data_IF_515083787474
#
_entry.id   IF_515083787474
#
_cell.length_a   1.000
_cell.length_b   1.000
_cell.length_c   1.000
_cell.angle_alpha   90.00
_cell.angle_beta   90.00
_cell.angle_gamma   90.00
#
_symmetry.space_group_name_H-M   'P 1'
#
loop_
_entity.id
_entity.type
_entity.pdbx_description
1 polymer ?
#
# COMPACT_ATOMS: atom_id res chain seq x y z
N UNK A 1 12.31 7.21 -16.76
CA UNK A 1 13.11 6.34 -16.28
C UNK A 1 14.38 6.03 -17.73
N UNK A 2 15.49 6.52 -18.17
CA UNK A 2 16.32 6.46 -18.81
C UNK A 2 16.01 5.14 -19.30
N UNK A 3 17.21 4.50 -20.84
CA UNK A 3 16.86 2.97 -20.61
C UNK A 3 18.12 2.19 -20.21
N UNK A 4 19.36 2.90 -19.85
CA UNK A 4 20.32 1.85 -19.14
C UNK A 4 19.97 1.37 -18.09
N UNK A 5 19.04 2.46 -16.56
CA UNK A 5 18.59 2.21 -15.53
C UNK A 5 16.79 1.30 -15.92
N UNK A 6 16.58 1.40 -17.11
CA UNK A 6 15.68 0.40 -17.08
C UNK A 6 15.89 -1.29 -17.13
N UNK A 7 16.98 -1.23 -18.18
CA UNK A 7 17.70 -2.33 -18.71
C UNK A 7 18.42 -3.07 -17.13
N UNK A 8 18.77 -2.05 -16.35
CA UNK A 8 19.70 -2.99 -15.64
C UNK A 8 18.72 -3.13 -14.30
N UNK A 9 17.81 -2.00 -14.03
CA UNK A 9 16.33 -2.70 -13.46
C UNK A 9 15.59 -4.10 -13.79
N UNK A 10 15.69 -4.37 -14.92
CA UNK A 10 14.87 -5.95 -15.55
C UNK A 10 15.87 -6.83 -15.55
N UNK A 11 17.41 -6.82 -15.19
CA UNK A 11 18.13 -7.92 -15.00
C UNK A 11 18.27 -8.19 -13.34
N UNK A 12 18.04 -7.02 -12.94
CA UNK A 12 18.55 -7.25 -11.18
C UNK A 12 17.41 -8.18 -10.57
N UNK A 13 18.09 -8.77 -9.73
CA UNK A 13 17.19 -9.54 -8.83
C UNK A 13 16.58 -8.98 -7.55
N UNK A 14 15.48 -8.20 -7.80
CA UNK A 14 15.11 -7.18 -7.25
C UNK A 14 14.43 -7.72 -5.98
N UNK A 15 13.86 -8.88 -5.67
CA UNK A 15 13.20 -9.36 -4.38
C UNK A 15 14.43 -9.89 -3.46
N UNK A 16 15.67 -10.34 -4.12
CA UNK A 16 16.74 -10.48 -3.32
C UNK A 16 17.31 -9.21 -3.07
N UNK A 17 17.70 -8.20 -3.86
CA UNK A 17 18.46 -7.25 -3.38
C UNK A 17 17.50 -6.21 -2.56
N UNK A 18 15.84 -6.27 -2.46
CA UNK A 18 15.04 -5.61 -1.80
C UNK A 18 15.06 -6.18 -0.36
N UNK A 19 15.35 -7.42 -0.12
CA UNK A 19 15.97 -8.65 1.02
C UNK A 19 17.13 -8.04 2.00
N UNK A 20 18.15 -7.77 1.11
CA UNK A 20 20.05 -7.32 1.32
C UNK A 20 19.40 -6.12 2.49
N UNK A 21 19.03 -5.39 1.42
CA UNK A 21 18.50 -3.94 1.60
C UNK A 21 18.08 -3.80 3.03
N UNK A 22 16.52 -4.19 2.90
CA UNK A 22 16.27 -4.70 4.15
C UNK A 22 16.61 -4.74 4.99
N UNK A 23 17.32 -5.85 5.28
CA UNK A 23 18.21 -6.51 6.38
C UNK A 23 19.20 -4.97 6.85
N UNK A 24 19.91 -4.76 5.69
CA UNK A 24 20.95 -3.74 5.90
C UNK A 24 19.87 -2.58 6.92
N UNK A 25 18.65 -2.02 6.83
CA UNK A 25 17.94 -0.84 7.46
C UNK A 25 17.34 -0.90 8.53
N UNK A 26 17.62 -2.76 9.20
CA UNK A 26 17.73 -3.19 10.17
C UNK A 26 18.58 -3.45 11.06
N UNK A 27 19.92 -2.94 10.58
CA UNK A 27 20.82 -3.59 11.34
C UNK A 27 21.24 -2.62 12.56
N UNK A 28 21.69 -2.96 13.62
CA UNK A 28 21.62 -2.58 14.99
C UNK A 28 23.27 -1.87 15.13
N UNK A 29 24.01 -1.54 14.57
CA UNK A 29 25.38 -1.39 14.85
C UNK A 29 25.21 -0.08 15.73
N UNK A 30 25.18 0.02 16.86
CA UNK A 30 25.23 1.75 17.16
C UNK A 30 25.46 2.63 16.39
N UNK A 31 27.01 3.08 16.25
CA UNK A 31 27.43 4.34 15.36
C UNK A 31 26.83 4.48 13.82
N UNK A 32 26.34 3.36 13.50
CA UNK A 32 26.82 3.84 12.01
C UNK A 32 25.24 3.31 11.38
N UNK A 33 24.49 2.82 12.79
CA UNK A 33 22.73 3.06 12.78
C UNK A 33 22.64 4.37 12.76
N UNK A 34 23.14 4.79 13.82
CA UNK A 34 22.63 6.26 14.00
C UNK A 34 22.59 7.35 12.66
N UNK A 35 24.00 7.02 12.44
CA UNK A 35 24.92 7.66 11.25
C UNK A 35 23.73 7.80 10.14
N UNK A 36 23.32 6.69 9.45
CA UNK A 36 22.31 6.15 8.24
C UNK A 36 21.13 6.83 8.52
N UNK A 37 20.42 6.31 10.18
CA UNK A 37 19.19 7.16 10.37
C UNK A 37 18.83 9.03 10.37
N UNK A 38 20.10 9.01 10.76
CA UNK A 38 20.52 10.71 11.01
C UNK A 38 20.54 10.92 9.43
N UNK A 39 20.88 10.31 8.65
CA UNK A 39 20.89 10.87 7.31
C UNK A 39 19.69 10.76 6.52
N UNK A 40 19.25 10.08 7.06
CA UNK A 40 17.92 9.09 6.09
C UNK A 40 16.98 10.44 6.42
N UNK A 41 16.61 10.67 7.77
CA UNK A 41 15.63 11.47 8.16
C UNK A 41 16.12 13.00 8.04
N UNK A 42 17.47 13.54 7.54
CA UNK A 42 18.01 14.86 7.10
C UNK A 42 17.40 14.66 5.14
N UNK A 43 18.05 14.00 5.12
CA UNK A 43 18.04 13.55 3.52
C UNK A 43 16.01 13.88 3.11
N UNK A 44 15.84 12.76 3.59
CA UNK A 44 14.29 13.07 3.54
C UNK A 44 13.07 13.99 3.79
N UNK A 45 13.64 15.26 4.34
CA UNK A 45 13.43 15.69 5.79
C UNK A 45 12.01 15.83 6.83
N UNK A 46 12.46 14.87 6.68
CA UNK A 46 11.30 13.59 7.82
C UNK A 46 10.43 14.94 8.86
N UNK A 47 9.62 14.76 8.94
CA UNK A 47 8.83 15.84 10.20
C UNK A 47 8.48 14.67 11.70
N UNK A 48 9.89 15.24 12.15
CA UNK A 48 9.62 13.96 13.30
C UNK A 48 8.43 15.05 14.53
N UNK A 49 8.02 16.16 14.27
CA UNK A 49 7.16 16.86 15.10
C UNK A 49 6.03 16.23 15.40
N UNK A 50 5.24 15.31 14.16
CA UNK A 50 4.26 14.38 14.60
C UNK A 50 4.62 12.67 15.20
N UNK A 51 5.95 12.37 15.01
CA UNK A 51 6.36 11.16 15.79
C UNK A 51 6.51 10.87 17.14
N UNK A 52 5.47 9.27 18.12
CA UNK A 52 5.44 9.47 19.15
C UNK A 52 6.56 9.69 19.85
N UNK A 53 7.76 9.28 19.26
CA UNK A 53 9.01 9.08 19.97
C UNK A 53 9.81 10.23 18.98
N UNK A 54 11.11 10.71 19.77
CA UNK A 54 12.28 11.76 19.34
C UNK A 54 12.99 11.01 18.16
N UNK A 55 13.65 11.90 17.49
CA UNK A 55 14.63 10.57 16.23
C UNK A 55 15.47 9.95 16.87
N UNK A 56 16.32 10.19 18.29
CA UNK A 56 17.02 9.65 18.74
C UNK A 56 16.60 7.95 19.56
N UNK A 57 15.22 8.12 19.56
CA UNK A 57 14.60 6.71 20.25
C UNK A 57 14.49 5.65 19.41
N UNK A 58 14.51 5.68 17.58
CA UNK A 58 14.68 4.23 16.83
C UNK A 58 16.22 4.26 16.45
N UNK A 59 16.38 2.73 16.99
CA UNK A 59 17.46 2.25 16.80
C UNK A 59 18.09 2.03 15.38
N UNK A 60 17.37 2.55 14.07
CA UNK A 60 18.03 2.05 13.08
C UNK A 60 16.48 2.44 12.33
N UNK A 61 16.79 2.43 10.70
CA UNK A 61 15.77 3.20 9.47
C UNK A 61 14.72 2.23 9.40
N UNK A 62 14.85 1.34 9.72
CA UNK A 62 13.64 0.43 9.35
C UNK A 62 12.32 0.67 10.87
N UNK A 63 13.21 0.84 12.19
CA UNK A 63 12.42 1.20 13.32
C UNK A 63 11.80 2.89 12.45
N UNK A 64 12.61 3.55 12.47
CA UNK A 64 12.26 5.19 11.96
C UNK A 64 10.74 5.12 11.25
N UNK A 65 11.10 4.21 9.94
CA UNK A 65 10.34 4.55 8.87
C UNK A 65 8.50 3.94 9.26
N UNK A 66 9.01 2.81 10.29
CA UNK A 66 7.27 2.32 10.32
C UNK A 66 6.82 2.78 12.36
N UNK A 67 7.41 4.39 12.05
CA UNK A 67 7.27 4.99 13.59
C UNK A 67 5.96 5.19 13.43
N UNK A 68 5.24 5.22 14.81
CA UNK A 68 3.95 5.38 15.07
C UNK A 68 4.04 7.27 15.95
N UNK A 69 2.73 7.92 15.28
CA UNK A 69 2.77 8.72 15.34
C UNK A 69 1.68 9.17 16.56
N UNK A 70 1.86 10.49 17.30
CA UNK A 70 1.39 11.27 18.51
C UNK A 70 -0.08 10.85 18.05
N UNK A 71 -0.92 10.33 19.32
CA UNK A 71 -2.62 10.32 19.46
C UNK A 71 -2.84 11.85 18.90
N UNK A 72 -4.14 11.65 18.09
CA UNK A 72 -4.75 13.19 17.98
C UNK A 72 -4.00 13.15 16.07
N UNK A 73 -2.84 13.17 16.03
CA UNK A 73 -1.97 13.56 14.69
C UNK A 73 -2.84 13.38 13.33
N UNK A 74 -3.90 11.89 13.63
CA UNK A 74 -4.60 11.97 12.42
C UNK A 74 -6.28 12.08 12.00
N UNK A 75 -6.98 12.95 12.67
CA UNK A 75 -8.05 12.72 13.07
C UNK A 75 -9.16 12.19 12.05
N UNK A 76 -9.68 11.00 12.31
CA UNK A 76 -10.56 10.82 11.34
C UNK A 76 -12.02 11.22 10.79
N UNK A 77 -12.41 11.78 9.55
CA UNK A 77 -13.26 12.32 9.49
C UNK A 77 -14.82 12.04 9.49
N UNK A 78 -15.52 12.34 9.32
CA UNK A 78 -17.14 12.00 9.68
C UNK A 78 -17.68 11.43 8.02
N UNK A 79 -16.77 10.98 7.04
CA UNK A 79 -16.96 10.53 5.72
C UNK A 79 -16.84 8.81 6.13
N UNK A 80 -18.05 8.47 5.46
CA UNK A 80 -17.96 6.93 4.88
C UNK A 80 -16.67 5.90 4.68
N UNK A 81 -15.60 6.58 3.58
CA UNK A 81 -14.41 6.21 3.30
C UNK A 81 -13.37 7.01 3.42
N UNK A 82 -12.60 7.10 4.32
CA UNK A 82 -11.22 8.02 4.48
C UNK A 82 -10.47 7.22 3.72
N UNK A 83 -8.89 7.94 3.60
CA UNK A 83 -7.76 7.63 3.57
C UNK A 83 -6.96 6.52 4.07
N UNK A 84 -6.72 5.88 4.12
CA UNK A 84 -5.88 4.55 4.54
C UNK A 84 -4.57 5.34 5.06
N UNK A 85 -4.06 6.12 4.14
CA UNK A 85 -2.67 6.01 4.32
C UNK A 85 -2.26 7.77 4.25
N UNK A 86 -1.33 8.23 4.63
CA UNK A 86 -0.50 9.38 4.06
C UNK A 86 0.18 8.92 2.38
N UNK A 87 -0.11 10.26 1.54
CA UNK A 87 0.29 10.04 0.30
C UNK A 87 -0.14 11.18 -0.59
N UNK A 88 0.35 10.92 -1.85
CA UNK A 88 -0.88 11.65 -2.96
C UNK A 88 -1.96 10.44 -4.12
N UNK A 89 -3.09 11.05 -4.20
CA UNK A 89 -4.13 10.24 -4.84
C UNK A 89 -3.41 10.78 -6.04
N UNK A 90 -2.39 9.87 -6.74
CA UNK A 90 -2.60 9.74 -8.25
C UNK A 90 -3.05 9.61 -9.07
N UNK A 91 -4.23 8.59 -9.25
CA UNK A 91 -4.90 8.01 -9.93
C UNK A 91 -6.34 7.37 -9.46
N UNK A 92 -7.16 7.66 -10.18
CA UNK A 92 -9.23 7.70 -10.03
C UNK A 92 -9.49 7.05 -10.89
N UNK A 93 -10.21 6.51 -10.94
CA UNK A 93 -11.68 5.82 -11.75
C UNK A 93 -12.82 4.91 -11.33
N UNK A 94 -13.57 4.76 -12.45
CA UNK A 94 -14.57 3.60 -12.48
C UNK A 94 -14.73 2.89 -13.21
N UNK A 95 -15.66 1.87 -12.48
CA UNK A 95 -15.41 0.65 -13.54
C UNK A 95 -16.75 0.25 -14.55
N UNK A 96 -16.63 1.30 -14.93
CA UNK A 96 -18.01 1.48 -16.05
C UNK A 96 -18.45 0.52 -17.33
N UNK A 97 -17.22 -0.09 -17.91
CA UNK A 97 -17.30 -0.87 -19.08
C UNK A 97 -16.99 -2.13 -18.51
N UNK A 98 -16.85 -3.18 -19.34
CA UNK A 98 -16.86 -4.83 -19.48
C UNK A 98 -15.31 -4.80 -18.99
N UNK A 99 -15.12 -4.21 -19.47
CA UNK A 99 -13.38 -4.36 -18.99
C UNK A 99 -12.96 -3.20 -17.74
N UNK A 100 -12.55 -3.91 -16.12
CA UNK A 100 -12.61 -3.33 -15.30
C UNK A 100 -11.04 -2.57 -14.94
N UNK A 101 -10.74 -1.73 -16.45
CA UNK A 101 -9.22 -1.31 -16.67
C UNK A 101 -9.57 0.10 -15.11
N UNK A 102 -7.89 -0.31 -14.83
CA UNK A 102 -7.36 0.97 -13.76
C UNK A 102 -6.31 1.90 -14.44
N UNK A 103 -6.38 3.17 -14.52
CA UNK A 103 -5.27 4.19 -15.16
C UNK A 103 -3.84 3.44 -14.23
N UNK A 104 -3.18 3.09 -14.80
CA UNK A 104 -1.52 3.26 -13.86
C UNK A 104 -1.08 4.67 -14.04
N UNK A 105 -0.82 5.05 -15.96
CA UNK A 105 0.07 6.23 -15.56
C UNK A 105 -0.04 6.41 -17.80
N UNK A 106 -0.31 7.61 -18.29
CA UNK A 106 0.08 8.02 -19.63
C UNK A 106 -0.76 7.02 -20.51
N UNK A 107 -1.97 7.36 -20.61
CA UNK A 107 -2.72 6.26 -21.44
C UNK A 107 -2.26 4.71 -21.10
N UNK A 108 -1.45 4.47 -19.94
CA UNK A 108 -1.68 2.60 -20.06
C UNK A 108 -2.45 2.22 -19.11
N UNK A 109 -3.04 1.00 -19.22
CA UNK A 109 -3.97 0.85 -18.16
C UNK A 109 -3.86 -0.77 -17.92
N UNK A 110 -4.17 -1.24 -16.63
CA UNK A 110 -4.67 -2.90 -16.05
C UNK A 110 -5.57 -3.39 -15.72
N UNK A 111 -6.08 -4.42 -15.80
CA UNK A 111 -7.20 -4.70 -14.94
C UNK A 111 -7.65 -5.40 -13.88
N UNK A 112 -8.39 -5.17 -12.97
CA UNK A 112 -8.74 -5.82 -11.99
C UNK A 112 -8.75 -7.48 -11.39
N UNK A 113 -8.52 -8.02 -12.87
CA UNK A 113 -8.72 -9.66 -12.48
C UNK A 113 -6.83 -9.53 -12.44
N UNK A 114 -6.27 -8.87 -13.27
CA UNK A 114 -4.92 -9.19 -13.37
C UNK A 114 -4.37 -8.58 -11.87
N UNK A 115 -4.94 -7.19 -11.59
CA UNK A 115 -4.53 -6.68 -9.99
C UNK A 115 -4.73 -7.98 -8.48
N UNK A 116 -5.59 -8.42 -8.63
CA UNK A 116 -6.68 -9.19 -7.78
C UNK A 116 -5.87 -10.99 -7.96
N UNK A 117 -5.43 -11.20 -9.32
CA UNK A 117 -5.78 -12.48 -10.07
C UNK A 117 -6.73 -13.20 -9.64
N UNK A 118 -8.17 -13.02 -9.94
CA UNK A 118 -8.92 -13.65 -9.13
C UNK A 118 -10.03 -12.50 -10.11
N UNK A 119 -10.46 -13.59 -11.04
CA UNK A 119 -11.48 -13.32 -12.02
C UNK A 119 -12.83 -13.51 -11.07
N UNK A 120 -13.20 -14.17 -10.25
CA UNK A 120 -14.86 -13.85 -9.24
C UNK A 120 -14.33 -12.82 -8.29
N UNK A 121 -12.99 -12.80 -8.07
CA UNK A 121 -13.10 -11.73 -6.79
C UNK A 121 -13.55 -10.09 -7.81
N UNK A 122 -12.59 -9.85 -9.08
CA UNK A 122 -12.90 -8.88 -9.87
C UNK A 122 -14.35 -8.63 -10.03
N UNK A 123 -15.18 -9.51 -10.62
CA UNK A 123 -16.80 -9.34 -10.90
C UNK A 123 -17.47 -8.86 -9.59
N UNK A 124 -16.98 -8.88 -8.49
CA UNK A 124 -17.68 -8.94 -7.22
C UNK A 124 -17.56 -7.05 -7.10
N UNK A 125 -16.58 -6.64 -7.84
CA UNK A 125 -16.37 -5.19 -7.71
C UNK A 125 -16.83 -4.41 -9.35
N UNK A 126 -17.26 -5.31 -10.21
CA UNK A 126 -18.23 -4.48 -11.42
C UNK A 126 -18.90 -3.03 -11.06
N UNK A 127 -18.55 -2.24 -11.66
CA UNK A 127 -19.13 -1.15 -11.81
C UNK A 127 -19.37 -0.31 -10.27
N UNK A 128 -17.77 -0.24 -9.59
CA UNK A 128 -17.29 0.23 -8.32
C UNK A 128 -16.18 1.25 -8.82
N UNK A 129 -15.27 1.36 -7.81
CA UNK A 129 -14.27 2.57 -7.95
C UNK A 129 -13.05 2.23 -7.28
N UNK A 130 -11.89 2.86 -7.96
CA UNK A 130 -10.69 2.53 -7.49
C UNK A 130 -10.03 4.17 -7.16
N UNK A 131 -9.13 4.12 -6.02
CA UNK A 131 -8.11 5.53 -5.87
C UNK A 131 -7.14 4.31 -6.05
N UNK A 132 -5.82 4.86 -6.20
CA UNK A 132 -4.31 4.65 -6.37
C UNK A 132 -3.57 5.95 -5.47
N UNK A 133 -3.07 5.94 -4.46
CA UNK A 133 -2.68 6.33 -3.38
C UNK A 133 -1.09 5.93 -3.31
N UNK A 134 -0.02 7.20 -3.87
CA UNK A 134 1.26 7.24 -4.00
C UNK A 134 2.07 7.20 -2.16
N UNK A 135 2.58 6.57 -1.74
CA UNK A 135 4.02 7.22 -0.69
C UNK A 135 5.22 7.34 -0.84
N UNK A 136 5.38 8.69 -0.96
CA UNK A 136 6.68 9.41 -0.66
C UNK A 136 7.46 8.79 0.43
N UNK A 137 8.87 8.51 0.69
CA UNK A 137 9.99 7.89 1.89
C UNK A 137 9.37 8.66 3.22
N UNK A 138 9.12 9.93 2.95
CA UNK A 138 8.98 10.81 4.20
C UNK A 138 7.17 11.08 4.88
N UNK A 139 6.68 10.23 3.89
CA UNK A 139 5.28 9.71 4.75
C UNK A 139 4.77 8.96 5.74
N UNK A 140 4.12 9.08 6.47
CA UNK A 140 3.97 8.05 7.70
C UNK A 140 3.49 6.92 6.61
N UNK A 141 3.90 5.48 7.12
CA UNK A 141 3.81 4.24 6.71
C UNK A 141 3.00 3.06 7.22
N UNK A 142 2.22 3.62 8.51
CA UNK A 142 1.36 2.53 8.29
C UNK A 142 0.05 2.46 7.50
N UNK A 143 -0.47 1.96 7.59
CA UNK A 143 -1.84 1.29 6.94
C UNK A 143 -2.92 1.73 7.97
N UNK A 144 -4.51 2.11 8.18
CA UNK A 144 -5.28 2.07 8.56
C UNK A 144 -6.77 1.68 7.42
N UNK A 145 -7.96 0.92 8.13
CA UNK A 145 -9.16 0.93 7.45
C UNK A 145 -9.67 2.01 7.25
N UNK A 146 -9.83 2.46 5.65
CA UNK A 146 -10.62 2.92 5.24
C UNK A 146 -11.95 3.65 6.09
N UNK A 147 -12.57 2.16 5.84
CA UNK A 147 -14.15 1.93 6.99
C UNK A 147 -13.71 1.35 8.00
N UNK A 148 -14.62 1.17 9.09
CA UNK A 148 -15.76 0.35 9.65
C UNK A 148 -15.87 -0.95 9.12
N UNK A 149 -15.61 -2.15 9.23
CA UNK A 149 -15.96 -3.63 8.67
C UNK A 149 -15.02 -4.49 9.40
N UNK A 150 -15.82 -5.53 8.81
CA UNK A 150 -15.06 -6.85 8.98
C UNK A 150 -13.82 -7.57 7.73
N UNK A 151 -13.14 -8.05 8.37
CA UNK A 151 -11.82 -8.53 7.13
C UNK A 151 -12.36 -9.67 7.16
N UNK A 152 -12.63 -10.24 5.69
CA UNK A 152 -13.50 -11.31 4.72
C UNK A 152 -12.14 -12.13 4.55
N UNK A 153 -11.34 -11.58 4.12
CA UNK A 153 -10.34 -11.98 2.76
C UNK A 153 -8.46 -11.28 3.35
N UNK A 154 -7.82 -12.18 3.25
CA UNK A 154 -6.23 -11.44 3.00
C UNK A 154 -5.81 -12.76 1.22
N UNK A 155 -5.31 -11.88 0.96
CA UNK A 155 -4.91 -12.40 -0.88
C UNK A 155 -3.44 -12.00 -0.89
N UNK A 156 -2.52 -12.87 -1.09
CA UNK A 156 -0.91 -12.43 -0.71
C UNK A 156 -0.72 -12.93 -2.63
N UNK A 157 -0.74 -12.23 -3.43
CA UNK A 157 -0.14 -12.56 -5.06
C UNK A 157 1.92 -12.03 -5.03
N UNK A 158 2.21 -13.48 -5.19
CA UNK A 158 3.81 -12.99 -5.38
C UNK A 158 4.13 -12.50 -6.85
N UNK A 159 5.24 -11.62 -6.41
CA UNK A 159 5.96 -10.98 -7.86
C UNK A 159 7.27 -10.46 -7.77
N UNK A 160 7.61 -9.79 -8.77
CA UNK A 160 8.64 -8.84 -8.82
C UNK A 160 8.51 -7.61 -7.18
N UNK A 161 9.75 -6.54 -7.90
CA UNK A 161 9.61 -5.39 -6.81
C UNK A 161 10.32 -4.57 -7.55
N UNK A 162 9.50 -4.10 -8.55
CA UNK A 162 9.99 -3.18 -9.66
C UNK A 162 9.81 -1.32 -9.27
N UNK A 163 10.15 -0.08 -8.61
CA UNK A 163 9.75 0.67 -8.76
C UNK A 163 8.88 1.57 -8.74
N UNK A 164 8.14 2.13 -7.87
CA UNK A 164 6.88 2.61 -8.56
C UNK A 164 6.88 3.86 -8.38
N UNK A 165 8.25 4.55 -8.61
CA UNK A 165 8.01 5.96 -8.79
C UNK A 165 7.32 6.19 -10.30
N UNK A 166 7.55 7.75 -10.84
CA UNK A 166 6.52 7.82 -11.80
C UNK A 166 7.54 7.57 -12.98
N UNK A 167 8.97 7.61 -13.14
CA UNK A 167 9.62 6.94 -14.48
C UNK A 167 9.12 5.68 -14.69
N UNK A 168 9.05 4.78 -13.72
CA UNK A 168 8.70 3.57 -13.44
C UNK A 168 7.63 2.97 -13.98
N UNK A 169 6.41 3.45 -13.25
CA UNK A 169 4.81 3.86 -14.05
C UNK A 169 4.60 3.72 -15.01
N UNK A 170 5.42 5.03 -15.55
CA UNK A 170 5.35 5.26 -17.12
C UNK A 170 5.67 4.21 -18.01
N UNK A 171 6.51 3.51 -17.99
CA UNK A 171 7.47 2.92 -18.68
C UNK A 171 7.18 0.94 -18.70
N UNK A 172 6.84 0.50 -17.06
CA UNK A 172 7.00 -0.86 -17.18
C UNK A 172 5.48 -0.92 -17.34
N UNK A 173 4.73 -1.76 -18.35
CA UNK A 173 3.18 -2.15 -18.55
C UNK A 173 3.10 -3.42 -16.71
N UNK A 174 1.90 -2.81 -16.73
CA UNK A 174 1.09 -3.80 -15.90
C UNK A 174 1.75 -3.41 -14.11
N UNK A 175 2.82 -2.28 -13.87
CA UNK A 175 3.58 -2.35 -13.08
C UNK A 175 3.00 -2.93 -11.88
N UNK A 176 1.94 -2.48 -11.55
CA UNK A 176 1.05 -2.67 -10.28
C UNK A 176 0.85 -4.48 -10.21
N UNK A 177 0.40 -4.87 -11.14
CA UNK A 177 0.09 -6.29 -11.65
C UNK A 177 1.35 -7.08 -11.44
N UNK A 178 2.41 -7.17 -12.03
CA UNK A 178 3.55 -7.75 -11.56
C UNK A 178 4.45 -7.74 -10.40
N UNK A 179 4.40 -6.22 -9.57
CA UNK A 179 4.79 -6.19 -8.17
C UNK A 179 4.09 -7.48 -7.32
N UNK A 180 5.28 -8.10 -6.03
CA UNK A 180 4.63 -8.30 -5.18
C UNK A 180 3.72 -7.49 -4.57
N UNK A 181 2.23 -8.18 -4.16
CA UNK A 181 1.35 -7.79 -2.89
C UNK A 181 0.65 -7.97 -2.29
N UNK A 182 -0.35 -7.64 -1.44
CA UNK A 182 -1.35 -8.31 -0.19
C UNK A 182 -2.26 -7.48 -0.11
N UNK A 183 -3.42 -8.05 -0.26
CA UNK A 183 -4.69 -7.30 -0.56
C UNK A 183 -5.63 -7.87 0.91
N UNK A 184 -6.13 -6.62 1.52
CA UNK A 184 -7.12 -6.68 2.69
C UNK A 184 -8.61 -6.59 2.17
N UNK A 185 -9.60 -7.35 2.15
CA UNK A 185 -10.93 -7.18 1.94
C UNK A 185 -11.87 -7.14 3.34
N UNK A 186 -12.60 -5.96 3.03
CA UNK A 186 -13.32 -5.61 4.41
C UNK A 186 -14.79 -5.38 4.14
N UNK A 187 -15.99 -6.04 4.51
CA UNK A 187 -16.83 -5.95 4.38
C UNK A 187 -17.82 -4.87 5.33
N UNK A 188 -18.14 -4.19 5.02
CA UNK A 188 -18.97 -3.36 6.03
C UNK A 188 -20.55 -3.83 6.42
N UNK A 189 -21.09 -3.53 7.63
CA UNK A 189 -22.83 -3.50 7.92
C UNK A 189 -23.30 -4.05 6.95
N UNK A 190 -23.42 -3.02 5.91
CA UNK A 190 -24.72 -3.21 4.93
C UNK A 190 -24.35 -4.04 4.00
N UNK A 191 -23.16 -4.67 3.90
CA UNK A 191 -22.82 -6.00 3.24
C UNK A 191 -22.36 -5.29 1.44
N UNK A 192 -21.40 -4.37 1.67
CA UNK A 192 -20.87 -3.51 0.35
C UNK A 192 -19.28 -3.85 1.08
N UNK A 193 -18.35 -3.72 0.31
CA UNK A 193 -16.79 -3.96 0.35
C UNK A 193 -15.83 -2.89 0.06
N UNK A 194 -14.89 -3.51 0.72
CA UNK A 194 -13.84 -2.50 -0.06
C UNK A 194 -12.50 -3.15 -0.15
N UNK A 195 -11.50 -2.95 -1.21
CA UNK A 195 -10.16 -3.95 -0.93
C UNK A 195 -8.82 -2.60 -0.63
N UNK A 196 -8.24 -2.90 0.33
CA UNK A 196 -6.94 -2.47 -0.17
C UNK A 196 -6.29 -3.51 -0.31
N UNK A 197 -5.73 -2.83 -1.06
CA UNK A 197 -4.06 -3.57 -2.52
C UNK A 197 -2.70 -2.40 -1.99
N UNK A 198 -1.68 -3.46 -0.98
CA UNK A 198 -0.76 -2.96 -0.56
C UNK A 198 -0.16 -3.05 -1.48
N UNK A 199 0.85 -2.79 -2.38
CA UNK A 199 1.74 -2.78 -3.63
C UNK A 199 3.04 -2.52 -3.18
N UNK A 200 3.98 -3.58 -2.77
CA UNK A 200 5.45 -3.83 -2.96
C UNK A 200 6.34 -3.07 -3.55
N UNK A 201 7.29 -2.27 -3.43
CA UNK A 201 8.64 -1.92 -4.39
C UNK A 201 9.81 -2.47 -4.11
N UNK A 202 11.06 -1.77 -5.25
CA UNK A 202 11.89 -2.09 -4.80
C UNK A 202 12.66 -1.22 -3.35
N UNK A 203 13.18 -2.09 -2.44
CA UNK A 203 14.34 -1.79 -1.64
C UNK A 203 12.74 -1.71 -0.59
N UNK A 204 11.65 -2.38 -0.63
CA UNK A 204 10.19 -2.16 -0.13
C UNK A 204 10.07 -3.54 -0.09
N UNK A 205 10.11 -4.71 0.12
CA UNK A 205 9.64 -5.71 -0.22
C UNK A 205 8.30 -6.27 0.82
N UNK A 206 8.48 -5.77 2.21
CA UNK A 206 7.84 -6.15 3.16
C UNK A 206 6.47 -5.00 3.47
N UNK A 207 5.59 -6.39 3.63
CA UNK A 207 4.14 -5.81 3.81
C UNK A 207 3.94 -6.48 4.84
N UNK A 208 3.59 -6.16 6.25
CA UNK A 208 2.82 -6.80 7.21
C UNK A 208 1.52 -6.59 7.77
N UNK A 209 0.46 -7.02 8.38
CA UNK A 209 -0.68 -6.96 8.38
C UNK A 209 -0.86 -7.68 10.18
N UNK A 210 -1.92 -6.48 10.68
CA UNK A 210 -1.96 -6.70 12.15
C UNK A 210 -2.81 -7.64 12.11
N UNK A 211 -3.40 -8.52 11.89
CA UNK A 211 -4.29 -9.71 12.23
C UNK A 211 -3.82 -10.91 11.80
N UNK A 212 -2.79 -10.77 11.16
CA UNK A 212 -2.12 -11.84 11.34
C UNK A 212 -0.32 -11.83 10.80
N UNK A 213 0.74 -12.51 11.72
CA UNK A 213 2.24 -12.00 11.36
C UNK A 213 2.85 -12.73 10.74
N UNK A 214 2.04 -14.04 10.37
CA UNK A 214 2.57 -14.87 9.22
C UNK A 214 2.55 -14.34 8.00
N UNK A 215 1.37 -13.65 7.71
CA UNK A 215 1.18 -13.09 6.25
C UNK A 215 2.74 -11.20 6.32
N UNK A 216 3.99 -11.91 6.01
CA UNK A 216 5.20 -10.60 5.89
C UNK A 216 5.25 -11.13 4.17
N UNK A 217 5.00 -10.09 3.33
CA UNK A 217 5.65 -10.28 2.11
C UNK A 217 7.28 -10.44 2.16
N UNK A 218 7.89 -11.12 1.52
CA UNK A 218 9.03 -10.41 0.95
C UNK A 218 9.88 -11.26 2.60
N UNK A 219 9.80 -12.10 2.99
CA UNK A 219 10.49 -12.43 4.38
C UNK A 219 10.63 -13.64 4.45
N UNK A 220 10.55 -14.54 3.48
CA UNK A 220 11.03 -15.53 2.96
C UNK A 220 9.98 -16.81 3.53
N UNK A 221 9.11 -16.22 4.68
CA UNK A 221 8.08 -16.95 4.88
C UNK A 221 7.17 -17.39 3.93
N UNK A 222 6.42 -17.04 3.02
CA UNK A 222 4.91 -17.00 2.00
C UNK A 222 5.71 -17.92 0.72
N UNK A 223 5.09 -18.92 0.24
CA UNK A 223 4.91 -19.69 -1.19
C UNK A 223 5.17 -18.49 -2.27
N UNK A 224 6.25 -18.76 -2.89
CA UNK A 224 6.26 -18.06 -4.06
C UNK A 224 5.70 -18.51 -5.76
N UNK A 225 5.81 -20.00 -5.85
CA UNK A 225 5.55 -20.72 -6.70
C UNK A 225 3.86 -20.57 -7.09
N UNK A 226 2.79 -20.42 -6.15
CA UNK A 226 1.50 -19.78 -6.19
C UNK A 226 1.43 -18.96 -6.96
N UNK A 227 0.39 -18.70 -7.45
CA UNK A 227 -0.25 -17.35 -8.51
C UNK A 227 -0.89 -16.65 -7.33
N UNK A 228 -1.97 -16.98 -6.46
CA UNK A 228 -2.06 -16.72 -5.34
C UNK A 228 -2.39 -17.40 -4.30
N UNK A 229 -2.11 -16.62 -2.80
CA UNK A 229 -2.44 -17.40 -1.85
C UNK A 229 -3.39 -16.55 -1.02
N UNK A 230 -4.25 -17.16 -0.55
CA UNK A 230 -5.40 -17.03 0.39
C UNK A 230 -5.85 -16.97 1.60
N UNK A 231 -5.92 -16.20 2.39
CA UNK A 231 -6.13 -16.30 4.10
C UNK A 231 -7.35 -15.44 4.22
N UNK A 232 -8.71 -17.37 4.88
CA UNK A 232 -9.29 -16.71 5.73
C UNK A 232 -9.43 -16.52 6.94
N UNK A 233 -9.87 -15.46 7.69
CA UNK A 233 -9.91 -15.32 8.71
C UNK A 233 -10.21 -16.46 9.31
N UNK A 234 -10.13 -17.02 10.78
CA UNK A 234 -10.59 -18.48 10.99
C UNK A 234 -11.31 -17.55 12.72
N UNK A 235 -11.55 -16.40 12.84
CA UNK A 235 -11.76 -15.32 14.21
C UNK A 235 -12.09 -14.47 12.73
N UNK A 236 -13.30 -13.79 13.67
CA UNK A 236 -13.64 -12.37 13.05
C UNK A 236 -12.85 -11.56 13.87
N UNK A 237 -12.36 -10.46 12.77
CA UNK A 237 -11.20 -9.55 12.71
C UNK A 237 -12.08 -8.45 12.52
N UNK A 238 -12.75 -7.35 13.56
CA UNK A 238 -13.39 -5.95 13.12
C UNK A 238 -12.13 -5.30 13.42
N UNK A 239 -12.50 -3.97 12.27
CA UNK A 239 -11.99 -2.82 12.61
C UNK A 239 -12.90 -1.69 12.24
N UNK A 240 -12.53 -0.70 13.24
CA UNK A 240 -12.61 0.84 13.35
C UNK A 240 -12.17 1.52 12.18
N UNK A 241 -12.98 2.39 11.81
CA UNK A 241 -12.41 3.35 10.81
C UNK A 241 -11.30 4.28 10.83
N UNK A 242 -9.95 4.27 10.20
CA UNK A 242 -8.87 4.59 11.07
C UNK A 242 -8.36 4.07 11.73
N UNK A 243 -8.62 2.47 11.89
CA UNK A 243 -7.32 1.67 12.71
C UNK A 243 -6.76 1.09 12.05
N UNK A 244 -5.36 1.03 12.98
CA UNK A 244 -4.51 -0.04 11.96
C UNK A 244 -4.83 -1.34 11.67
N UNK A 245 -4.68 -0.98 9.96
CA UNK A 245 -4.54 -2.50 9.34
C UNK A 245 -3.10 -3.05 9.14
N UNK A 246 -2.44 -2.69 8.77
CA UNK A 246 -0.67 -3.00 8.80
C UNK A 246 0.40 -2.04 8.65
N UNK A 247 1.53 -2.80 7.97
CA UNK A 247 2.68 -1.80 7.78
C UNK A 247 3.28 -1.32 6.63
N UNK A 248 3.69 -0.90 5.96
CA UNK A 248 5.22 -0.90 4.58
C UNK A 248 6.02 -0.76 5.65
N UNK A 249 7.11 -1.64 5.39
CA UNK A 249 8.64 -1.59 6.20
C UNK A 249 9.43 -1.01 4.76
N UNK A 250 9.43 -0.17 4.48
CA UNK A 250 9.50 1.08 3.28
C UNK A 250 8.60 1.03 1.73
N UNK A 251 8.60 2.05 1.58
CA UNK A 251 7.78 2.89 0.89
C UNK A 251 6.88 1.83 -0.76
N UNK A 252 5.64 2.68 -0.55
CA UNK A 252 5.09 1.95 -1.70
C UNK A 252 3.33 2.87 -2.12
N UNK A 253 2.70 1.77 -2.94
CA UNK A 253 0.94 2.21 -3.12
C UNK A 253 0.41 1.64 -2.60
N UNK A 254 -1.09 2.34 -2.35
CA UNK A 254 -2.56 1.82 -1.95
C UNK A 254 -2.90 1.94 -2.75
N UNK A 255 -3.76 0.83 -3.73
CA UNK A 255 -5.12 0.96 -4.10
C UNK A 255 -6.05 0.52 -3.53
N UNK A 256 -7.15 1.75 -3.45
CA UNK A 256 -8.31 1.43 -2.80
C UNK A 256 -9.55 0.70 -3.94
N UNK A 257 -9.87 -0.25 -3.70
CA UNK A 257 -11.18 -0.64 -4.93
C UNK A 257 -12.65 -0.76 -3.87
N UNK A 258 -13.53 0.24 -4.34
CA UNK A 258 -14.85 0.35 -3.57
C UNK A 258 -15.85 -0.47 -4.58
N UNK A 259 -16.78 -1.52 -3.94
CA UNK A 259 -17.96 -2.00 -4.70
C UNK A 259 -19.17 -1.13 -5.66
N UNK A 260 -19.63 -1.06 -6.02
CA UNK A 260 -20.69 -0.57 -6.71
C UNK A 260 -21.97 0.34 -5.58
N UNK A 261 -22.12 -0.34 -4.48
CA UNK A 261 -23.13 0.18 -3.89
C UNK A 261 -22.52 1.01 -3.04
N UNK A 262 -20.95 1.53 -2.74
CA UNK A 262 -20.20 2.25 -2.06
C UNK A 262 -20.20 3.48 -3.33
N UNK A 263 -19.77 3.27 -3.95
CA UNK A 263 -19.94 4.11 -5.39
C UNK A 263 -21.23 4.57 -5.66
N UNK A 264 -22.18 4.46 -5.66
CA UNK A 264 -23.83 4.67 -5.93
C UNK A 264 -23.79 5.77 -4.59
N UNK A 265 -23.62 5.85 -3.85
CA UNK A 265 -23.95 6.31 -2.45
C UNK A 265 -22.74 7.75 -2.39
N UNK A 266 -21.87 7.41 -3.36
CA UNK A 266 -20.77 8.98 -3.42
C UNK A 266 -20.02 8.70 -5.10
N UNK A 267 -21.06 9.36 -5.64
CA UNK A 267 -20.45 9.21 -7.02
C UNK A 267 -19.20 9.80 -7.83
N UNK A 268 -18.93 11.03 -6.74
CA UNK A 268 -17.75 11.55 -6.92
C UNK A 268 -16.69 11.55 -5.94
N UNK A 269 -16.89 10.09 -5.48
CA UNK A 269 -15.78 9.49 -4.53
C UNK A 269 -14.56 9.24 -4.97
N UNK A 270 -13.51 9.87 -4.94
CA UNK A 270 -11.75 10.38 -4.86
C UNK A 270 -11.33 11.32 -5.93
N UNK A 271 -12.75 11.82 -6.69
CA UNK A 271 -12.43 12.54 -7.44
C UNK A 271 -11.92 14.51 -7.15
N UNK A 272 -12.43 14.30 -5.90
CA UNK A 272 -12.11 16.01 -5.89
C UNK A 272 -10.78 16.17 -4.71
N UNK A 273 -10.00 14.58 -5.08
CA UNK A 273 -8.81 14.79 -4.03
C UNK A 273 -7.67 14.25 -5.36
N UNK A 274 -8.10 14.29 -6.60
CA UNK A 274 -6.86 13.56 -7.78
C UNK A 274 -5.66 14.60 -7.51
N UNK A 275 -4.75 14.41 -7.53
CA UNK A 275 -3.69 15.14 -7.68
C UNK A 275 -2.99 15.66 -6.14
N UNK A 276 -4.09 15.72 -5.20
CA UNK A 276 -3.84 15.93 -4.13
C UNK A 276 -3.00 15.24 -3.03
N UNK A 277 -2.02 15.88 -2.17
CA UNK A 277 -2.03 15.30 -0.80
C UNK A 277 -3.04 14.71 0.18
N UNK A 278 -2.82 13.39 0.48
CA UNK A 278 -4.28 12.63 1.60
C UNK A 278 -3.53 12.51 3.16
N UNK A 279 -3.90 12.59 3.90
CA UNK A 279 -3.29 12.21 5.55
C UNK A 279 -4.62 10.68 5.81
N UNK A 280 -3.67 9.95 6.55
CA UNK A 280 -4.75 8.69 6.87
C UNK A 280 -5.77 9.59 7.77
N UNK A 281 -7.38 9.32 7.42
CA UNK A 281 -8.60 9.52 8.36
C UNK A 281 -8.98 10.78 7.93
N UNK A 282 -8.37 11.54 6.73
CA UNK A 282 -9.25 12.74 5.91
C UNK A 282 -9.99 12.01 4.53
N UNK A 283 -11.23 12.29 4.52
CA UNK A 283 -12.42 12.33 3.04
C UNK A 283 -11.65 11.68 2.32
N UNK A 284 -12.02 10.63 1.42
CA UNK A 284 -11.89 10.61 0.16
C UNK A 284 -12.65 10.78 -0.63
#
# INVERSE_FOLDING_TARGET
MNTPFYVFMKLLPKNAASRIFGAFTRLRIPFLSKIARNAFASYYKLDMSEAEYPLSHYKNIGELFIRKLKPGMRPVADAEVVSPVDGVLSQTGTFDGDEQSLIQAKGKTYSLKDLLRSEELAERFKGGAFATIYLAPFNYHRIHSPVKGDLVLSSYCPGTLWPVNVGSVERVEGLFCINERLTSQIRLADGSEILVVKVGATNVGRIGVVYNENLLTNAGKLPRDKKRLDWIPNQQYSFEKGGELGRFEMGSTVILVVDKKIRERHPDLFKSRLGQSVKVGEAL
#
